data_IF_687838647039
#
_entry.id   IF_687838647039
#
_cell.length_a   1.000
_cell.length_b   1.000
_cell.length_c   1.000
_cell.angle_alpha   90.00
_cell.angle_beta   90.00
_cell.angle_gamma   90.00
#
_symmetry.space_group_name_H-M   'P 1'
#
loop_
_entity.id
_entity.type
_entity.pdbx_description
1 polymer ?
#
# COMPACT_ATOMS: atom_id res chain seq x y z
N UNK A 1 16.08 16.41 -3.78
CA UNK A 1 15.69 14.93 -3.57
C UNK A 1 14.24 14.82 -3.51
N UNK A 2 13.52 13.65 -4.28
CA UNK A 2 12.15 13.44 -3.86
C UNK A 2 12.27 12.18 -2.85
N UNK A 3 11.32 12.28 -1.85
CA UNK A 3 10.92 11.04 -1.28
C UNK A 3 10.62 9.97 -1.83
N UNK A 4 11.18 8.65 -1.51
CA UNK A 4 11.24 7.25 -2.08
C UNK A 4 10.18 7.01 -1.19
N UNK A 5 8.32 6.70 -2.10
CA UNK A 5 7.37 6.55 -1.35
C UNK A 5 7.14 4.74 -1.22
N UNK A 6 6.72 3.85 -0.53
CA UNK A 6 6.52 2.90 -0.98
C UNK A 6 4.42 2.63 -0.28
N UNK A 7 3.89 2.51 -1.31
CA UNK A 7 2.51 2.40 -1.29
C UNK A 7 1.92 1.34 -0.72
N UNK A 8 1.32 1.00 0.61
CA UNK A 8 0.31 -0.23 1.20
C UNK A 8 -1.32 0.04 0.91
N UNK A 9 -1.37 -1.31 0.30
CA UNK A 9 -2.78 -1.72 0.11
C UNK A 9 -3.17 -2.11 1.01
N UNK A 10 -4.89 -2.92 1.28
CA UNK A 10 -5.43 -3.83 2.05
C UNK A 10 -6.54 -4.09 1.69
N UNK A 11 -7.45 -4.72 1.58
CA UNK A 11 -8.62 -5.37 1.77
C UNK A 11 -8.76 -6.46 2.50
N UNK A 12 -10.24 -6.28 3.22
CA UNK A 12 -10.17 -7.92 4.06
C UNK A 12 -11.76 -8.40 2.72
N UNK A 13 -11.90 -9.39 2.43
CA UNK A 13 -13.21 -10.21 1.45
C UNK A 13 -14.68 -9.18 2.07
N UNK A 14 -14.80 -8.85 3.19
CA UNK A 14 -15.96 -8.49 3.62
C UNK A 14 -16.17 -6.37 3.43
N UNK A 15 -14.93 -5.70 3.71
CA UNK A 15 -14.95 -4.46 3.17
C UNK A 15 -14.68 -4.15 1.68
N UNK A 16 -14.53 -5.15 0.90
CA UNK A 16 -14.66 -5.43 -0.46
C UNK A 16 -15.65 -5.65 -0.76
N UNK A 17 -17.14 -6.41 -0.30
CA UNK A 17 -18.32 -6.42 -0.44
C UNK A 17 -19.03 -5.77 -0.04
N UNK A 18 -19.24 -5.12 1.42
CA UNK A 18 -19.78 -3.98 1.67
C UNK A 18 -19.54 -2.28 1.49
N UNK A 19 -18.53 -2.23 1.15
CA UNK A 19 -17.55 -0.81 0.87
C UNK A 19 -17.41 -0.59 -0.73
N UNK A 20 -17.36 -1.51 -1.07
CA UNK A 20 -16.94 -1.28 -3.12
C UNK A 20 -15.92 -0.68 -3.48
N UNK A 21 -15.10 -0.45 -2.24
CA UNK A 21 -13.75 0.13 -2.70
C UNK A 21 -12.80 -0.63 -3.61
N UNK A 22 -12.71 -0.58 -4.79
CA UNK A 22 -11.48 -1.79 -5.15
C UNK A 22 -9.97 -1.18 -5.23
N UNK A 23 -9.04 -2.12 -4.88
CA UNK A 23 -8.27 -2.28 -4.45
C UNK A 23 -7.29 -1.15 -5.94
N UNK A 24 -7.67 -1.59 -7.25
CA UNK A 24 -7.22 -0.46 -7.71
C UNK A 24 -7.65 1.19 -7.81
N UNK A 25 -8.72 1.34 -7.50
CA UNK A 25 -9.19 2.85 -6.78
C UNK A 25 -8.33 3.41 -6.01
N UNK A 26 -7.59 2.12 -4.79
CA UNK A 26 -6.80 2.60 -3.25
C UNK A 26 -5.57 2.87 -4.39
N UNK A 27 -4.94 2.22 -5.29
CA UNK A 27 -4.04 2.68 -5.32
C UNK A 27 -3.72 3.18 -6.26
N UNK A 28 -4.91 4.02 -7.07
CA UNK A 28 -4.78 5.03 -8.26
C UNK A 28 -4.96 6.38 -7.24
N UNK A 29 -5.47 6.33 -6.43
CA UNK A 29 -5.59 7.40 -5.22
C UNK A 29 -4.28 8.12 -4.58
N UNK A 30 -3.77 6.66 -4.34
CA UNK A 30 -2.29 6.93 -3.39
C UNK A 30 -1.02 7.13 -4.77
N UNK A 31 -1.47 6.99 -5.88
CA UNK A 31 -0.60 7.27 -6.68
C UNK A 31 -0.84 8.42 -7.14
N UNK A 32 -1.88 9.06 -7.46
CA UNK A 32 -1.90 10.25 -7.69
C UNK A 32 -1.36 11.86 -6.37
N UNK A 33 -1.86 11.05 -5.03
CA UNK A 33 -1.19 11.70 -3.66
C UNK A 33 0.16 11.72 -4.14
N UNK A 34 0.93 11.01 -4.17
CA UNK A 34 2.20 10.31 -4.11
C UNK A 34 3.12 11.54 -5.91
N UNK A 35 1.94 11.53 -6.51
CA UNK A 35 2.58 12.93 -8.05
C UNK A 35 2.13 14.08 -7.38
N UNK A 36 1.06 14.52 -6.45
CA UNK A 36 0.86 15.79 -5.53
C UNK A 36 2.27 16.10 -4.95
N UNK A 37 2.72 14.95 -4.12
CA UNK A 37 3.82 15.26 -3.01
C UNK A 37 5.23 15.42 -3.75
N UNK A 38 5.36 15.24 -5.36
CA UNK A 38 6.60 15.32 -5.64
C UNK A 38 7.42 13.94 -5.43
N UNK A 39 6.54 12.51 -4.94
CA UNK A 39 7.11 11.38 -4.16
C UNK A 39 7.55 10.73 -5.56
N UNK A 40 8.85 9.65 -5.26
CA UNK A 40 9.16 8.86 -6.03
C UNK A 40 8.64 7.20 -5.53
N UNK A 41 7.75 6.66 -6.50
CA UNK A 41 7.14 5.70 -5.89
C UNK A 41 8.17 4.33 -6.18
N UNK A 42 8.56 4.14 -5.09
CA UNK A 42 9.36 2.93 -5.75
C UNK A 42 8.58 1.36 -5.42
N UNK A 43 7.74 1.07 -4.65
CA UNK A 43 7.08 0.04 -4.87
C UNK A 43 5.45 -0.24 -4.31
N UNK A 44 4.82 -1.37 -4.61
CA UNK A 44 3.30 -1.13 -3.70
C UNK A 44 3.12 -2.58 -3.39
N UNK A 45 2.76 -2.52 -2.31
CA UNK A 45 2.73 -3.45 -1.17
C UNK A 45 1.38 -3.95 -1.14
N UNK A 46 0.71 -4.59 -1.84
CA UNK A 46 -0.45 -5.19 -1.74
C UNK A 46 -0.87 -6.10 -0.95
N UNK A 47 -1.44 -6.20 0.40
CA UNK A 47 -2.41 -7.40 0.93
C UNK A 47 -3.46 -7.82 0.32
N UNK A 48 -4.03 -7.63 -0.86
CA UNK A 48 -5.45 -7.86 -0.47
C UNK A 48 -5.69 -9.17 -0.84
N UNK A 49 -7.27 -9.53 -0.83
CA UNK A 49 -7.19 -10.68 -0.93
C UNK A 49 -7.38 -12.26 0.28
N UNK A 50 -6.79 -11.35 1.16
CA UNK A 50 -6.94 -12.34 2.09
C UNK A 50 -7.75 -12.41 3.38
N UNK A 51 -8.65 -13.53 3.53
CA UNK A 51 -9.99 -13.31 4.52
C UNK A 51 -9.28 -13.07 5.39
N UNK A 52 -10.35 -12.43 6.73
CA UNK A 52 -10.25 -12.10 8.08
C UNK A 52 -9.84 -13.48 8.51
N UNK A 53 -9.51 -14.46 8.04
CA UNK A 53 -8.80 -16.01 8.68
C UNK A 53 -7.24 -15.76 8.36
N UNK A 54 -6.96 -14.85 7.12
CA UNK A 54 -5.23 -15.57 7.12
C UNK A 54 -4.68 -13.89 7.42
N UNK A 55 -4.21 -14.40 8.28
CA UNK A 55 -3.01 -13.35 9.32
C UNK A 55 -2.01 -13.19 8.32
N UNK A 56 -1.47 -13.54 7.55
CA UNK A 56 -0.21 -13.42 6.88
C UNK A 56 -0.47 -12.37 5.88
N UNK A 57 0.49 -11.52 5.99
CA UNK A 57 0.60 -10.01 5.68
C UNK A 57 2.09 -9.79 4.98
N UNK A 58 2.32 -10.97 4.26
CA UNK A 58 3.77 -11.14 3.37
C UNK A 58 3.74 -9.33 2.74
N UNK A 59 3.13 -9.12 2.42
CA UNK A 59 3.93 -7.46 1.60
C UNK A 59 4.41 -6.24 2.70
N UNK A 60 3.30 -6.78 4.04
CA UNK A 60 3.48 -5.70 5.05
C UNK A 60 4.81 -6.16 5.86
N UNK A 61 5.41 -7.38 6.06
CA UNK A 61 6.76 -7.91 6.32
C UNK A 61 7.98 -7.15 5.12
N UNK A 62 7.85 -7.53 3.78
CA UNK A 62 8.51 -6.89 2.71
C UNK A 62 8.55 -5.32 2.63
N UNK A 63 7.49 -4.85 3.05
CA UNK A 63 7.59 -3.17 2.91
C UNK A 63 8.44 -2.85 4.68
N UNK A 64 8.78 -3.34 5.42
CA UNK A 64 9.21 -3.19 6.77
C UNK A 64 10.55 -3.72 6.48
N UNK A 65 11.15 -4.68 5.98
CA UNK A 65 12.57 -4.96 5.17
C UNK A 65 13.01 -3.50 4.58
N UNK A 66 12.17 -3.32 3.33
CA UNK A 66 12.45 -1.49 2.38
C UNK A 66 12.50 -0.48 3.44
N UNK A 67 11.78 -0.74 4.27
CA UNK A 67 12.31 0.51 5.23
C UNK A 67 13.06 0.51 6.02
N UNK A 68 13.69 -0.61 6.82
CA UNK A 68 15.09 -1.23 7.56
C UNK A 68 16.37 -0.84 6.51
N UNK A 69 15.79 -1.09 5.12
CA UNK A 69 16.98 -0.93 4.31
C UNK A 69 16.85 0.21 3.41
N UNK A 70 16.42 1.26 3.96
CA UNK A 70 16.51 2.63 3.12
C UNK A 70 16.11 2.48 2.06
N UNK A 71 15.30 1.78 1.68
CA UNK A 71 15.23 1.40 0.23
C UNK A 71 13.57 2.44 0.02
N UNK A 72 12.89 2.58 1.03
CA UNK A 72 11.83 4.45 0.76
C UNK A 72 11.84 4.75 2.04
N UNK A 73 11.23 5.99 2.23
CA UNK A 73 11.65 7.12 2.57
C UNK A 73 10.29 6.69 3.75
N UNK A 74 9.44 6.54 2.85
CA UNK A 74 8.16 7.01 3.64
C UNK A 74 6.69 6.13 2.95
N UNK A 75 5.81 5.58 3.60
CA UNK A 75 4.93 4.97 3.77
C UNK A 75 3.55 5.73 3.33
N UNK A 76 2.77 5.53 2.33
CA UNK A 76 1.49 5.78 2.01
C UNK A 76 0.61 4.97 2.15
N UNK A 77 -0.67 5.13 2.77
CA UNK A 77 -1.70 4.51 2.97
C UNK A 77 -2.84 4.79 3.04
N UNK A 78 -3.94 4.37 2.56
CA UNK A 78 -5.59 4.94 2.50
C UNK A 78 -6.18 4.05 3.70
N UNK A 79 -7.28 4.40 4.35
CA UNK A 79 -8.04 3.88 4.98
C UNK A 79 -9.28 2.58 4.76
#
# INVERSE_FOLDING_TARGET
MNLKAGIYVRVSTEEQRDYGYSIDGQVRELKDYCKRQNYEIVDIYNDAGHSAKDLKRPNMERMLEDIKSGIIDVVVLSK
#
